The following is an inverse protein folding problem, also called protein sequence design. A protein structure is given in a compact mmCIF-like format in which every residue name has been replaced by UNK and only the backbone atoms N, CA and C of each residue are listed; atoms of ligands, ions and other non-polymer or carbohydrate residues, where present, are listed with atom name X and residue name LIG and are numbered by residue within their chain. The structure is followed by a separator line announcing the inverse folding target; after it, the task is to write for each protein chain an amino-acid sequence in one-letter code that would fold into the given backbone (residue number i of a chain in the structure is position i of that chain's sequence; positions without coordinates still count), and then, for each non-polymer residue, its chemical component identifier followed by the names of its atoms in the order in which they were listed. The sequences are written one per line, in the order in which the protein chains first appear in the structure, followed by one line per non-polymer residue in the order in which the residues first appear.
data_IF_307204403620
#
_entry.id   IF_307204403620
#
_cell.length_a   1.000
_cell.length_b   1.000
_cell.length_c   1.000
_cell.angle_alpha   90.00
_cell.angle_beta   90.00
_cell.angle_gamma   90.00
#
_symmetry.space_group_name_H-M   'P 1'
#
loop_
_entity.id
_entity.type
_entity.pdbx_description
1 polymer ?
#
# COMPACT_ATOMS: atom_id res chain seq x y z
N UNK A 1 -2.04 -7.14 12.26
CA UNK A 1 -1.18 -6.07 11.78
C UNK A 1 0.23 -5.61 12.48
N UNK A 2 1.35 -5.17 11.61
CA UNK A 2 2.86 -5.09 12.44
C UNK A 2 1.89 -3.82 13.35
N UNK A 3 2.98 -3.09 14.41
CA UNK A 3 2.86 -1.99 15.09
C UNK A 3 3.00 -0.77 14.16
N UNK A 4 2.23 -0.01 13.92
CA UNK A 4 2.24 1.48 13.14
C UNK A 4 3.08 2.43 13.48
N UNK A 5 4.37 2.20 13.46
CA UNK A 5 5.76 3.22 13.55
C UNK A 5 5.25 4.66 13.07
N UNK A 6 4.17 4.77 11.96
CA UNK A 6 3.93 6.15 11.87
C UNK A 6 2.40 6.72 11.99
N UNK A 7 1.98 6.23 12.71
CA UNK A 7 0.61 6.25 13.72
C UNK A 7 0.78 7.53 13.95
N UNK A 8 1.70 8.92 13.72
CA UNK A 8 1.76 10.22 14.15
C UNK A 8 2.36 10.83 12.72
N UNK A 9 2.70 10.42 11.74
CA UNK A 9 2.91 11.08 10.91
C UNK A 9 2.23 11.01 9.64
N UNK A 10 0.91 10.19 9.59
CA UNK A 10 -0.11 10.18 8.60
C UNK A 10 -1.26 10.79 9.52
N UNK A 11 -2.05 10.91 8.43
CA UNK A 11 -3.58 11.59 8.19
C UNK A 11 -4.69 10.45 9.19
N UNK A 12 -4.07 9.11 8.83
CA UNK A 12 -5.02 7.97 9.18
C UNK A 12 -4.85 7.54 10.34
N UNK A 13 -5.84 7.84 11.18
CA UNK A 13 -5.27 7.60 12.60
C UNK A 13 -6.06 6.22 13.56
N UNK A 14 -5.71 5.46 14.15
CA UNK A 14 -5.80 3.53 14.92
C UNK A 14 -7.49 3.71 14.60
N UNK A 15 -8.40 4.39 15.33
CA UNK A 15 -9.73 4.60 15.28
C UNK A 15 -9.95 4.56 14.53
N UNK A 16 -9.98 5.10 13.48
CA UNK A 16 -10.49 5.24 11.71
C UNK A 16 -9.95 3.51 11.19
N UNK A 17 -8.71 3.21 11.52
CA UNK A 17 -8.48 1.79 11.12
C UNK A 17 -8.81 0.54 11.64
N UNK A 18 -9.23 0.52 12.84
CA UNK A 18 -10.10 0.18 13.76
C UNK A 18 -11.32 0.04 13.71
N UNK A 19 -12.38 1.36 13.49
CA UNK A 19 -13.98 1.14 12.91
C UNK A 19 -13.62 -0.04 11.50
N UNK A 20 -12.64 0.29 10.77
CA UNK A 20 -12.65 0.30 9.16
C UNK A 20 -12.82 -1.82 9.44
N UNK A 21 -11.78 -1.92 10.08
CA UNK A 21 -11.60 -3.66 10.42
C UNK A 21 -12.77 -3.96 10.48
N UNK A 22 -13.62 -2.94 11.90
CA UNK A 22 -14.48 -3.83 12.62
C UNK A 22 -15.84 -4.10 11.73
N UNK A 23 -15.86 -2.68 10.59
CA UNK A 23 -16.92 -2.68 10.09
C UNK A 23 -17.21 -3.88 8.25
N UNK A 24 -15.96 -3.94 7.98
CA UNK A 24 -15.15 -4.34 6.67
C UNK A 24 -15.04 -6.26 7.13
N UNK A 25 -14.53 -6.72 8.37
CA UNK A 25 -14.70 -8.18 8.46
C UNK A 25 -16.29 -8.68 8.59
N UNK A 26 -16.44 -9.46 8.20
CA UNK A 26 -17.57 -10.22 7.74
C UNK A 26 -18.07 -11.07 9.70
N UNK A 27 -19.75 -11.14 9.64
CA UNK A 27 -19.55 -11.54 11.21
C UNK A 27 -19.30 -13.35 10.88
N UNK A 28 -18.71 -13.38 11.95
CA UNK A 28 -18.08 -15.06 12.42
C UNK A 28 -16.38 -15.46 11.57
N UNK A 29 -16.41 -14.15 10.78
CA UNK A 29 -14.88 -14.15 10.59
C UNK A 29 -13.89 -13.26 11.11
N UNK A 30 -12.88 -14.33 11.56
CA UNK A 30 -11.33 -13.18 11.70
C UNK A 30 -10.90 -12.52 11.21
N UNK A 31 -10.51 -11.51 11.91
CA UNK A 31 -10.08 -9.92 11.01
C UNK A 31 -8.64 -10.37 10.41
N UNK A 32 -7.88 -11.26 11.04
CA UNK A 32 -6.88 -12.37 10.49
C UNK A 32 -7.11 -12.93 9.49
N UNK A 33 -8.28 -13.42 8.57
CA UNK A 33 -8.68 -13.89 7.93
C UNK A 33 -7.51 -13.96 6.56
N UNK A 34 -7.27 -14.72 5.38
CA UNK A 34 -6.39 -14.39 4.27
C UNK A 34 -7.20 -13.99 3.27
N UNK A 35 -8.48 -13.75 3.30
CA UNK A 35 -9.51 -13.40 2.16
C UNK A 35 -9.52 -11.34 2.48
N UNK A 36 -8.94 -11.52 3.93
CA UNK A 36 -8.71 -10.10 4.45
C UNK A 36 -7.42 -9.19 4.53
N UNK A 37 -6.78 -10.24 4.50
CA UNK A 37 -5.55 -9.68 5.46
C UNK A 37 -4.84 -10.27 3.69
N UNK A 38 -4.28 -9.34 2.59
CA UNK A 38 -3.37 -9.50 1.84
C UNK A 38 -1.67 -10.16 2.37
N UNK A 39 -1.76 -9.74 3.47
CA UNK A 39 -0.32 -10.46 4.28
C UNK A 39 -0.38 -11.69 4.54
N UNK A 40 0.20 -12.45 4.39
CA UNK A 40 0.50 -14.02 4.40
C UNK A 40 -0.51 -14.81 3.21
N UNK A 41 -1.53 -14.29 2.28
CA UNK A 41 -1.83 -14.74 1.40
C UNK A 41 -1.12 -14.43 0.01
N UNK A 42 0.23 -14.37 -0.04
CA UNK A 42 0.95 -14.09 -1.55
C UNK A 42 1.00 -15.38 -2.19
N UNK A 43 0.64 -15.11 -3.17
CA UNK A 43 0.25 -15.90 -4.22
C UNK A 43 1.39 -15.85 -5.46
N UNK A 44 1.79 -16.53 -6.47
CA UNK A 44 2.77 -16.21 -7.54
C UNK A 44 1.62 -15.85 -8.55
N UNK A 45 1.91 -14.69 -8.84
CA UNK A 45 1.40 -13.52 -9.97
C UNK A 45 2.30 -14.17 -11.12
N UNK A 46 1.04 -14.24 -12.67
CA UNK A 46 1.94 -14.38 -13.99
C UNK A 46 1.77 -12.58 -14.86
N UNK A 47 1.56 -12.06 -13.62
CA UNK A 47 1.54 -10.16 -13.92
C UNK A 47 3.13 -9.42 -13.69
N UNK A 48 3.05 -8.87 -13.80
CA UNK A 48 3.98 -7.53 -13.23
C UNK A 48 3.52 -6.80 -12.34
N UNK A 49 3.75 -6.73 -11.36
CA UNK A 49 2.95 -5.56 -10.04
C UNK A 49 3.98 -5.00 -9.66
N UNK A 50 2.77 -3.39 -9.79
CA UNK A 50 3.79 -2.19 -9.32
C UNK A 50 3.08 -2.23 -8.21
N UNK A 51 3.99 -1.59 -7.16
CA UNK A 51 3.76 -1.22 -5.67
C UNK A 51 4.08 0.10 -5.11
N UNK A 52 3.03 0.99 -4.51
CA UNK A 52 3.62 2.48 -4.66
C UNK A 52 3.47 2.67 -3.18
N UNK A 53 4.63 3.24 -1.90
CA UNK A 53 4.09 3.19 -0.58
C UNK A 53 4.33 4.60 -0.35
N UNK A 54 4.37 5.74 0.28
CA UNK A 54 4.75 6.69 1.23
C UNK A 54 5.23 5.90 2.23
N UNK A 55 7.10 6.29 2.37
CA UNK A 55 7.45 5.57 3.81
C UNK A 55 6.88 6.29 5.18
N UNK A 56 6.34 7.48 5.20
CA UNK A 56 5.26 7.93 6.35
C UNK A 56 4.06 7.44 6.51
N UNK A 57 3.49 6.79 5.65
CA UNK A 57 2.05 6.10 5.52
C UNK A 57 2.11 5.11 6.77
N UNK A 58 0.74 5.01 7.54
CA UNK A 58 0.49 3.37 7.92
C UNK A 58 0.38 2.41 7.78
N UNK A 59 0.02 1.95 6.48
CA UNK A 59 0.54 0.94 6.04
C UNK A 59 1.62 0.43 5.80
N UNK A 60 3.16 1.55 5.22
CA UNK A 60 3.91 1.19 4.83
C UNK A 60 5.30 -0.04 4.97
N UNK A 61 4.62 -0.35 6.36
CA UNK A 61 6.00 -1.64 6.91
C UNK A 61 4.84 -2.75 6.43
N UNK A 62 3.70 -2.76 6.37
CA UNK A 62 2.54 -3.99 5.72
C UNK A 62 3.08 -3.97 4.38
N UNK A 63 3.08 -3.05 3.37
CA UNK A 63 3.21 -2.84 1.81
C UNK A 63 4.38 -3.43 1.75
N UNK A 64 5.55 -3.41 1.91
CA UNK A 64 6.92 -3.27 1.52
C UNK A 64 7.12 -4.87 2.08
N UNK A 65 6.45 -5.91 3.47
CA UNK A 65 6.55 -7.24 3.65
C UNK A 65 5.82 -7.96 2.94
N UNK A 66 4.26 -7.38 2.53
CA UNK A 66 3.44 -7.91 1.29
C UNK A 66 4.68 -7.94 0.45
N UNK A 67 5.48 -6.88 -0.40
CA UNK A 67 5.87 -6.91 -1.42
C UNK A 67 7.58 -8.01 -1.37
N UNK A 68 7.85 -7.90 -0.28
CA UNK A 68 8.89 -9.00 -0.16
C UNK A 68 8.63 -10.46 -0.32
N UNK A 69 7.78 -10.54 0.59
CA UNK A 69 6.62 -11.96 0.39
C UNK A 69 6.39 -12.28 -1.35
N UNK A 70 6.03 -11.54 -1.85
CA UNK A 70 5.81 -11.52 -3.09
C UNK A 70 7.08 -11.79 -4.11
N UNK A 71 8.04 -11.40 -3.69
CA UNK A 71 9.23 -11.54 -4.42
C UNK A 71 10.31 -12.79 -4.19
N UNK A 72 9.28 -13.03 -2.87
CA UNK A 72 9.96 -14.57 -2.49
C UNK A 72 9.32 -15.63 -3.03
N UNK A 73 8.28 -15.17 -3.56
CA UNK A 73 7.63 -16.29 -4.59
C UNK A 73 7.85 -16.49 -6.01
N UNK A 74 8.89 -15.99 -6.95
CA UNK A 74 9.27 -15.50 -7.56
C UNK A 74 8.05 -14.12 -8.56
N UNK A 75 7.64 -13.77 -7.85
CA UNK A 75 6.87 -12.68 -8.51
C UNK A 75 7.84 -11.53 -8.60
N UNK A 76 7.34 -10.74 -10.14
CA UNK A 76 7.98 -9.97 -10.62
C UNK A 76 7.30 -8.60 -10.00
N UNK A 77 7.78 -7.90 -8.99
CA UNK A 77 7.50 -6.66 -8.37
C UNK A 77 8.88 -4.99 -8.84
N UNK A 78 7.76 -4.37 -8.73
CA UNK A 78 8.73 -2.93 -8.93
C UNK A 78 8.15 -2.31 -8.05
N UNK A 79 8.86 -1.60 -6.89
CA UNK A 79 8.41 -0.77 -5.81
C UNK A 79 9.14 0.94 -6.12
N UNK A 80 7.98 1.59 -5.68
CA UNK A 80 8.19 3.06 -5.60
C UNK A 80 7.57 3.33 -4.24
N UNK A 81 8.71 3.45 -3.51
CA UNK A 81 9.02 4.28 -2.32
C UNK A 81 9.14 5.56 -1.88
N UNK A 82 8.03 6.86 -1.78
CA UNK A 82 7.84 7.77 -1.97
C UNK A 82 8.26 8.50 -0.49
N UNK A 83 9.87 9.07 -0.35
CA UNK A 83 9.67 9.92 1.11
C UNK A 83 9.26 10.61 1.93
N UNK A 84 8.75 10.32 2.64
CA UNK A 84 8.04 11.96 3.73
C UNK A 84 6.51 11.59 3.34
N UNK A 85 6.40 10.81 2.86
CA UNK A 85 4.70 11.16 1.97
C UNK A 85 4.09 10.11 2.66
N UNK A 86 2.73 10.78 3.16
CA UNK A 86 1.76 9.74 4.08
C UNK A 86 0.72 9.16 3.19
N UNK A 87 -0.46 8.40 3.83
CA UNK A 87 -1.29 7.84 2.64
C UNK A 87 -2.26 9.15 2.15
N UNK A 88 -2.10 8.99 0.72
CA UNK A 88 -3.08 10.60 0.28
C UNK A 88 -4.13 9.34 -0.66
N UNK A 89 -5.22 9.74 -0.56
CA UNK A 89 -6.24 9.50 -1.32
C UNK A 89 -5.94 10.37 -2.59
N UNK A 90 -6.05 9.43 -3.93
CA UNK A 90 -5.43 9.87 -5.08
C UNK A 90 -6.21 11.23 -5.32
N UNK A 91 -5.91 12.23 -5.58
CA UNK A 91 -6.38 13.68 -6.39
C UNK A 91 -6.35 14.65 -5.12
N UNK A 92 -5.84 14.16 -3.97
CA UNK A 92 -5.77 15.17 -3.14
C UNK A 92 -4.50 16.03 -2.82
N UNK A 93 -3.29 15.85 -3.36
CA UNK A 93 -1.88 16.34 -3.25
C UNK A 93 -1.49 17.97 -3.43
N UNK A 94 -2.38 18.64 -4.20
CA UNK A 94 -2.53 20.00 -4.52
C UNK A 94 -2.98 20.36 -3.12
N UNK A 95 -3.59 20.31 -2.05
CA UNK A 95 -4.25 20.82 -0.57
C UNK A 95 -3.21 19.92 0.12
N UNK A 96 -2.21 19.17 -0.29
CA UNK A 96 -1.58 18.60 0.79
C UNK A 96 0.44 19.32 1.13
N UNK A 97 0.32 19.76 -0.04
CA UNK A 97 1.69 19.41 -0.36
C UNK A 97 2.43 18.97 -1.61
N UNK A 98 2.09 18.09 -1.95
CA UNK A 98 1.99 16.84 -2.40
C UNK A 98 2.16 16.36 -3.87
N UNK A 99 2.35 17.45 -4.80
CA UNK A 99 2.69 17.80 -5.79
C UNK A 99 3.40 16.88 -6.22
N UNK A 100 4.50 16.77 -5.99
CA UNK A 100 6.14 16.48 -6.51
C UNK A 100 5.91 15.09 -6.12
N UNK A 101 5.70 14.29 -5.45
CA UNK A 101 5.38 13.16 -4.94
C UNK A 101 4.29 12.20 -6.21
N UNK A 102 3.40 13.04 -5.90
CA UNK A 102 2.23 12.89 -6.95
C UNK A 102 2.62 12.76 -8.88
N UNK A 103 3.88 13.96 -9.31
CA UNK A 103 3.88 13.88 -10.45
C UNK A 103 5.17 12.66 -10.16
N UNK A 104 5.58 12.57 -9.71
CA UNK A 104 6.91 11.23 -9.39
C UNK A 104 6.15 10.21 -9.84
N UNK A 105 5.32 9.76 -8.79
CA UNK A 105 3.88 8.79 -9.28
C UNK A 105 3.55 8.24 -10.29
N UNK A 106 3.06 9.26 -10.48
CA UNK A 106 2.43 9.44 -11.93
C UNK A 106 3.18 8.79 -13.22
N UNK A 107 4.77 9.47 -13.18
CA UNK A 107 5.49 9.42 -14.51
C UNK A 107 5.97 7.86 -14.28
N UNK A 108 6.35 7.45 -12.80
CA UNK A 108 6.33 6.21 -13.13
C UNK A 108 5.45 5.31 -13.09
N UNK A 109 3.61 5.28 -12.50
CA UNK A 109 3.09 4.40 -12.98
C UNK A 109 2.65 4.50 -14.53
N UNK A 110 3.00 5.76 -15.30
CA UNK A 110 2.45 5.46 -16.71
C UNK A 110 4.02 4.66 -17.26
N UNK A 111 4.97 5.02 -17.31
CA UNK A 111 5.99 4.24 -17.45
C UNK A 111 6.08 2.54 -17.34
N UNK A 112 5.22 2.28 -16.25
CA UNK A 112 4.88 0.91 -15.56
C UNK A 112 3.54 0.62 -16.58
N UNK A 113 2.97 1.30 -16.82
CA UNK A 113 1.73 0.75 -17.73
C UNK A 113 2.49 0.01 -19.20
N UNK A 114 2.74 1.80 -19.66
CA UNK A 114 3.85 1.50 -20.96
C UNK A 114 4.32 0.04 -21.18
N UNK A 115 4.87 -0.63 -20.14
CA UNK A 115 5.64 -2.44 -20.39
C UNK A 115 5.30 -3.10 -20.14
N UNK A 116 4.09 -3.07 -19.44
CA UNK A 116 2.76 -3.64 -19.57
C UNK A 116 1.73 -3.97 -21.16
N UNK A 117 1.79 -3.15 -22.17
CA UNK A 117 1.13 -3.32 -22.99
C UNK A 117 -0.04 -2.32 -22.87
N UNK A 118 -0.03 -1.66 -22.12
CA UNK A 118 -1.79 -1.47 -21.77
C UNK A 118 -1.81 0.39 -21.87
#
# INVERSE_FOLDING_TARGET
MLPNRNYNTDFVKQNFLDWGRKTFTPERWDSSNSWIIFLRNETQLDILVFVNAGTSEVFYDNIIKFTENLKKKDNKVEVLETPNTVHVPYRLGKNWNLEDAQAIFLATMTKFLEKTGA
#
